data_IF_821241924683
#
_entry.id   IF_821241924683
#
_cell.length_a   1.000
_cell.length_b   1.000
_cell.length_c   1.000
_cell.angle_alpha   90.00
_cell.angle_beta   90.00
_cell.angle_gamma   90.00
#
_symmetry.space_group_name_H-M   'P 1'
#
loop_
_entity.id
_entity.type
_entity.pdbx_description
1 polymer ?
#
# COMPACT_ATOMS: atom_id res chain seq x y z
N UNK A 1 13.65 5.94 -35.43
CA UNK A 1 12.78 7.00 -35.12
C UNK A 1 11.81 6.85 -34.17
N UNK A 2 11.86 6.29 -32.61
CA UNK A 2 10.55 5.54 -31.80
C UNK A 2 9.77 6.79 -31.91
N UNK A 3 8.90 7.12 -31.75
CA UNK A 3 7.74 8.38 -30.92
C UNK A 3 7.23 7.73 -29.69
N UNK A 4 8.38 8.09 -28.97
CA UNK A 4 7.80 8.34 -27.59
C UNK A 4 6.31 9.20 -26.98
N UNK A 5 4.99 8.09 -27.23
CA UNK A 5 4.28 8.68 -26.52
C UNK A 5 3.98 8.52 -25.01
N UNK A 6 4.05 10.08 -24.75
CA UNK A 6 3.84 10.37 -23.48
C UNK A 6 2.55 10.50 -22.82
N UNK A 7 1.48 9.61 -22.73
CA UNK A 7 0.43 9.92 -22.17
C UNK A 7 0.42 10.50 -20.63
N UNK A 8 0.31 11.80 -20.72
CA UNK A 8 -0.17 13.14 -19.53
C UNK A 8 -1.32 12.43 -18.94
N UNK A 9 -1.53 11.43 -18.27
CA UNK A 9 -2.06 10.91 -17.39
C UNK A 9 -2.33 11.91 -16.17
N UNK A 10 -3.31 12.88 -16.00
CA UNK A 10 -3.22 13.58 -14.75
C UNK A 10 -3.11 12.78 -13.62
N UNK A 11 -1.64 12.49 -13.49
CA UNK A 11 -1.30 11.76 -11.97
C UNK A 11 -1.61 12.59 -10.43
N UNK A 12 -2.91 12.67 -10.08
CA UNK A 12 -2.81 12.71 -8.55
C UNK A 12 -1.50 12.46 -7.96
N UNK A 13 -1.47 13.10 -6.57
CA UNK A 13 -0.78 13.20 -5.46
C UNK A 13 -1.03 11.95 -4.94
N UNK A 14 -0.83 11.15 -4.89
CA UNK A 14 -1.46 9.84 -3.21
C UNK A 14 -0.38 9.85 -2.40
N UNK A 15 -0.71 9.72 -0.80
CA UNK A 15 -0.16 9.62 0.05
C UNK A 15 0.15 7.73 0.07
N UNK A 16 1.30 7.21 -0.21
CA UNK A 16 1.74 5.86 0.19
C UNK A 16 2.98 6.24 0.71
N UNK A 17 3.19 5.54 1.77
CA UNK A 17 4.32 5.61 2.85
C UNK A 17 5.49 4.77 2.21
N UNK A 18 6.83 5.94 1.64
CA UNK A 18 7.58 6.04 1.37
C UNK A 18 8.83 4.78 1.96
N UNK A 19 9.05 3.79 1.56
CA UNK A 19 10.61 3.03 2.17
C UNK A 19 11.98 3.18 1.21
N UNK A 20 13.07 3.50 1.75
CA UNK A 20 14.52 3.22 1.43
C UNK A 20 14.68 2.04 1.14
N UNK A 21 13.81 0.43 1.58
CA UNK A 21 14.40 -0.60 0.54
C UNK A 21 13.34 -0.74 -0.03
N UNK A 22 12.98 -0.34 -1.14
CA UNK A 22 11.70 -0.45 -2.25
C UNK A 22 11.73 -1.96 -2.95
N UNK A 23 13.00 -2.31 -3.07
CA UNK A 23 13.21 -3.26 -3.28
C UNK A 23 13.23 -4.64 -3.03
N UNK A 24 13.37 -4.68 -1.51
CA UNK A 24 13.38 -6.12 -0.95
C UNK A 24 11.51 -5.75 -0.49
N UNK A 25 10.57 -5.11 -0.94
CA UNK A 25 9.06 -5.48 -0.26
C UNK A 25 8.40 -4.89 -1.87
N UNK A 26 8.60 -5.41 -2.69
CA UNK A 26 8.04 -5.56 -4.45
C UNK A 26 6.52 -6.15 -3.80
N UNK A 27 5.79 -6.96 -3.24
CA UNK A 27 4.89 -7.17 -2.64
C UNK A 27 4.22 -5.88 -2.45
N UNK A 28 4.48 -4.91 -1.94
CA UNK A 28 3.74 -3.63 -1.08
C UNK A 28 3.28 -2.70 -2.25
N UNK A 29 4.05 -2.63 -3.31
CA UNK A 29 3.75 -2.22 -4.57
C UNK A 29 3.07 -2.99 -5.71
N UNK A 30 3.09 -4.11 -5.43
CA UNK A 30 2.33 -4.56 -7.01
C UNK A 30 2.13 -6.10 -6.30
N UNK A 31 0.50 -6.45 -6.38
CA UNK A 31 0.18 -7.27 -5.94
C UNK A 31 0.40 -8.99 -6.84
N UNK A 32 0.94 -8.15 -7.93
CA UNK A 32 1.31 -9.44 -8.97
C UNK A 32 3.08 -10.02 -8.52
N UNK A 33 3.53 -9.37 -7.34
CA UNK A 33 4.74 -9.92 -7.28
C UNK A 33 4.33 -11.34 -5.97
N UNK A 34 3.74 -10.96 -5.76
CA UNK A 34 3.16 -12.09 -4.40
C UNK A 34 3.36 -13.74 -4.89
N UNK A 35 3.96 -14.58 -4.32
CA UNK A 35 4.67 -15.96 -4.80
C UNK A 35 5.42 -16.05 -5.55
N UNK A 36 5.85 -14.86 -5.92
CA UNK A 36 7.29 -14.80 -7.30
C UNK A 36 8.51 -15.34 -6.57
N UNK A 37 8.62 -15.64 -5.41
CA UNK A 37 9.54 -16.29 -4.76
C UNK A 37 9.82 -18.00 -4.23
N UNK A 38 10.49 -19.00 -4.51
CA UNK A 38 10.15 -20.60 -4.33
C UNK A 38 9.73 -20.74 -2.85
N UNK A 39 9.65 -20.10 -2.19
CA UNK A 39 9.38 -20.55 -0.23
C UNK A 39 8.38 -19.06 0.02
N UNK A 40 7.86 -19.55 1.69
CA UNK A 40 7.34 -18.37 2.70
C UNK A 40 8.22 -17.17 2.26
N UNK A 41 7.72 -16.14 2.48
CA UNK A 41 8.43 -14.94 2.36
C UNK A 41 7.70 -14.26 3.25
N UNK A 42 8.50 -13.75 4.41
CA UNK A 42 8.01 -13.11 5.26
C UNK A 42 8.64 -11.78 5.16
N UNK A 43 8.41 -10.42 5.13
CA UNK A 43 9.35 -9.46 5.72
C UNK A 43 8.77 -8.36 6.69
N UNK A 44 9.74 -8.12 7.44
CA UNK A 44 9.00 -7.13 8.48
C UNK A 44 10.13 -6.09 8.60
N UNK A 45 9.13 -4.48 8.69
CA UNK A 45 10.22 -3.28 8.60
C UNK A 45 9.52 -2.58 8.87
N UNK A 46 10.69 -1.57 10.28
CA UNK A 46 10.21 -0.51 10.66
C UNK A 46 10.62 0.73 10.79
N UNK A 47 10.42 1.59 10.17
CA UNK A 47 10.94 3.23 9.88
C UNK A 47 10.66 3.69 11.48
N UNK A 48 11.79 4.70 12.15
CA UNK A 48 11.63 5.53 12.90
C UNK A 48 12.33 6.92 12.69
N UNK A 49 11.50 7.67 12.19
CA UNK A 49 12.34 9.27 11.27
C UNK A 49 12.62 10.16 12.26
N UNK A 50 12.96 10.97 12.63
CA UNK A 50 13.22 12.26 13.24
C UNK A 50 12.99 11.78 15.09
N UNK A 51 14.14 11.13 15.42
CA UNK A 51 13.90 10.56 17.19
C UNK A 51 14.35 11.34 17.77
N UNK A 52 13.21 11.68 19.04
CA UNK A 52 13.30 13.06 19.95
C UNK A 52 12.32 14.46 19.67
N UNK A 53 11.95 14.35 18.36
CA UNK A 53 10.96 15.33 18.24
C UNK A 53 9.32 14.73 18.33
N UNK A 54 8.42 15.42 19.42
CA UNK A 54 7.09 15.12 19.32
C UNK A 54 6.46 14.60 18.18
N UNK A 55 5.74 13.54 18.09
CA UNK A 55 4.72 12.96 17.51
C UNK A 55 5.49 13.12 15.92
N UNK A 56 7.16 12.03 16.16
CA UNK A 56 7.90 11.81 15.11
C UNK A 56 6.93 10.90 14.23
N UNK A 57 7.19 10.47 12.87
CA UNK A 57 6.78 10.02 11.72
C UNK A 57 7.46 8.44 12.63
N UNK A 58 6.36 7.45 12.17
CA UNK A 58 6.54 6.20 12.67
C UNK A 58 5.70 4.98 11.49
N UNK A 59 6.65 4.38 11.04
CA UNK A 59 5.97 3.54 10.08
C UNK A 59 6.27 2.08 9.82
N UNK A 60 5.44 0.83 10.44
CA UNK A 60 5.90 -0.30 10.74
C UNK A 60 5.39 -1.32 9.20
N UNK A 61 5.79 -2.09 9.00
CA UNK A 61 5.47 -2.73 7.65
C UNK A 61 5.51 -4.33 7.94
N UNK A 62 4.18 -5.06 7.84
CA UNK A 62 4.81 -6.41 8.14
C UNK A 62 3.87 -7.22 6.98
N UNK A 63 4.29 -7.80 6.27
CA UNK A 63 3.93 -8.82 5.23
C UNK A 63 4.65 -10.34 5.06
N UNK A 64 3.49 -11.15 3.96
CA UNK A 64 4.18 -12.33 4.01
C UNK A 64 3.28 -13.24 2.74
N UNK A 65 4.23 -13.85 2.34
CA UNK A 65 3.48 -14.33 1.04
C UNK A 65 3.83 -15.70 0.35
N UNK A 66 3.44 -16.44 -0.32
CA UNK A 66 3.74 -17.98 -0.58
C UNK A 66 3.41 -18.41 -2.10
N UNK A 67 4.40 -19.06 -2.65
CA UNK A 67 3.50 -20.32 -4.16
C UNK A 67 2.61 -21.24 -3.54
N UNK A 68 1.63 -21.08 -4.69
CA UNK A 68 0.71 -22.42 -3.99
C UNK A 68 0.43 -22.73 -5.68
N UNK A 69 0.85 -24.17 -5.59
CA UNK A 69 0.11 -24.72 -6.57
C UNK A 69 -0.81 -25.82 -7.29
N UNK A 70 -2.00 -24.75 -7.58
CA UNK A 70 -2.95 -25.49 -7.66
C UNK A 70 -3.50 -25.75 -9.13
N UNK A 71 -4.41 -26.37 -9.50
CA UNK A 71 -5.19 -26.95 -10.95
C UNK A 71 -4.10 -26.76 -11.64
N UNK A 72 -2.86 -27.67 -11.96
CA UNK A 72 -1.63 -27.82 -12.85
C UNK A 72 -0.59 -26.09 -12.72
N UNK A 73 -1.36 -25.31 -12.07
CA UNK A 73 -0.88 -23.55 -12.34
C UNK A 73 0.00 -23.54 -11.24
N UNK A 74 0.68 -22.16 -11.34
CA UNK A 74 1.58 -21.39 -10.05
C UNK A 74 0.44 -20.23 -9.78
N UNK A 75 0.65 -19.98 -8.44
CA UNK A 75 -0.25 -19.27 -8.16
C UNK A 75 0.64 -18.19 -6.38
N UNK A 76 0.12 -17.14 -6.43
CA UNK A 76 0.86 -16.44 -4.82
C UNK A 76 -0.66 -16.37 -3.75
N UNK A 77 -0.16 -16.50 -2.73
CA UNK A 77 -0.84 -15.97 -2.31
C UNK A 77 -0.52 -14.80 -1.35
N UNK A 78 -0.87 -13.93 -0.57
CA UNK A 78 0.16 -13.26 0.38
C UNK A 78 -0.99 -12.10 0.95
N UNK A 79 -0.35 -11.31 2.14
CA UNK A 79 -1.28 -9.94 2.33
C UNK A 79 -0.07 -9.36 3.18
N UNK A 80 -0.29 -8.29 3.44
CA UNK A 80 0.59 -7.28 4.28
C UNK A 80 -0.23 -6.55 5.49
N UNK A 81 0.24 -6.33 6.37
CA UNK A 81 -0.09 -4.72 6.92
C UNK A 81 0.52 -3.56 7.19
N UNK A 82 0.29 -2.60 6.69
CA UNK A 82 1.08 -1.41 7.65
C UNK A 82 0.42 -0.26 8.53
N UNK A 83 0.84 -0.14 8.67
CA UNK A 83 0.94 0.96 9.76
C UNK A 83 1.75 2.24 10.16
N UNK A 84 0.68 3.65 9.79
CA UNK A 84 1.71 4.93 9.44
C UNK A 84 1.35 6.27 10.24
N UNK A 85 2.05 6.20 11.06
CA UNK A 85 1.98 7.30 12.16
C UNK A 85 2.51 8.60 12.11
N UNK A 86 2.11 9.65 11.15
CA UNK A 86 2.56 10.67 11.03
C UNK A 86 1.72 12.33 11.68
N UNK A 87 2.57 12.58 12.56
CA UNK A 87 1.92 13.70 13.49
C UNK A 87 0.82 12.91 14.61
N UNK A 88 -0.39 13.84 13.90
CA UNK A 88 -1.61 13.20 14.78
C UNK A 88 -2.70 12.78 13.75
N UNK A 89 -1.94 12.14 12.38
CA UNK A 89 -2.43 11.17 11.72
C UNK A 89 -2.15 9.63 11.80
N UNK A 90 -2.69 8.65 11.44
CA UNK A 90 -2.58 7.15 11.87
C UNK A 90 -3.15 6.49 10.22
N UNK A 91 -2.57 6.55 9.67
CA UNK A 91 -2.90 5.38 8.06
C UNK A 91 -2.60 4.31 8.22
N UNK A 92 -3.78 2.89 8.47
CA UNK A 92 -3.65 1.40 8.51
C UNK A 92 -4.37 1.25 7.50
N UNK A 93 -3.00 -0.01 6.67
CA UNK A 93 -3.71 -0.69 5.34
C UNK A 93 -3.54 -2.09 5.98
N UNK A 94 -4.82 -3.05 5.87
CA UNK A 94 -4.46 -4.75 5.37
C UNK A 94 -4.80 -4.79 4.54
N UNK A 95 -4.22 -5.66 3.98
CA UNK A 95 -4.71 -6.30 2.20
C UNK A 95 -4.35 -7.76 2.07
N UNK A 96 -4.73 -8.31 1.45
CA UNK A 96 -5.02 -9.92 1.16
C UNK A 96 -4.10 -9.36 -0.45
N UNK A 97 -3.59 -10.39 -0.75
CA UNK A 97 -3.24 -10.18 -2.20
C UNK A 97 -3.17 -11.79 -3.42
N UNK A 98 -3.48 -12.06 -4.34
CA UNK A 98 -3.44 -13.37 -4.98
C UNK A 98 -2.81 -12.99 -6.83
N UNK A 99 -2.48 -13.77 -6.85
CA UNK A 99 -1.50 -14.05 -8.37
C UNK A 99 -1.87 -14.74 -9.03
N UNK A 100 -1.78 -14.90 -10.34
CA UNK A 100 -1.90 -15.85 -11.04
C UNK A 100 -0.71 -16.16 -11.89
N UNK A 101 0.15 -16.91 -12.09
CA UNK A 101 1.29 -17.10 -12.58
C UNK A 101 1.91 -18.35 -14.17
N UNK A 102 2.22 -17.59 -14.68
CA UNK A 102 2.42 -18.78 -16.11
C UNK A 102 3.72 -18.40 -16.80
N UNK A 103 4.30 -19.62 -17.04
CA UNK A 103 5.52 -19.69 -17.81
C UNK A 103 5.50 -18.99 -18.93
N UNK A 104 5.89 -17.77 -19.80
CA UNK A 104 5.82 -17.33 -20.86
C UNK A 104 7.21 -16.78 -21.55
N UNK A 105 7.57 -16.71 -22.70
CA UNK A 105 8.56 -15.89 -23.19
C UNK A 105 9.85 -16.25 -22.54
N UNK A 106 10.24 -17.29 -21.93
CA UNK A 106 11.31 -17.79 -21.02
C UNK A 106 11.07 -17.27 -19.33
N UNK A 107 10.28 -16.63 -19.28
CA UNK A 107 9.80 -16.46 -17.66
C UNK A 107 8.88 -16.77 -16.90
N UNK A 108 8.27 -15.75 -15.86
CA UNK A 108 7.15 -15.71 -15.19
C UNK A 108 6.51 -14.35 -15.35
N UNK A 109 4.94 -14.40 -16.20
CA UNK A 109 3.89 -13.51 -16.18
C UNK A 109 3.33 -13.67 -15.11
N UNK A 110 2.83 -12.53 -14.41
CA UNK A 110 2.04 -12.69 -13.11
C UNK A 110 1.37 -11.67 -13.34
N UNK A 111 -0.14 -11.59 -12.99
CA UNK A 111 -1.40 -11.15 -12.99
C UNK A 111 -1.46 -10.56 -11.41
N UNK A 112 -1.63 -10.03 -10.88
CA UNK A 112 -2.08 -9.84 -9.07
C UNK A 112 -3.68 -9.19 -9.39
N UNK A 113 -4.46 -9.56 -8.18
CA UNK A 113 -5.34 -8.43 -7.90
C UNK A 113 -5.12 -8.86 -5.78
N UNK A 114 -5.61 -7.39 -5.62
CA UNK A 114 -5.42 -6.81 -4.51
C UNK A 114 -7.12 -6.14 -4.29
N UNK A 115 -7.02 -7.30 -2.71
CA UNK A 115 -8.34 -6.20 -1.51
C UNK A 115 -7.76 -5.94 0.08
N UNK A 116 -8.75 -4.91 0.23
CA UNK A 116 -8.12 -4.81 1.48
C UNK A 116 -8.72 -3.59 2.14
N UNK A 117 -8.68 -3.27 3.44
CA UNK A 117 -8.85 -2.43 4.46
C UNK A 117 -8.42 -0.78 4.66
N UNK A 118 -8.78 0.11 4.51
CA UNK A 118 -7.71 1.59 4.88
C UNK A 118 -8.85 2.02 5.93
N UNK A 119 -7.81 2.39 7.04
CA UNK A 119 -8.22 2.79 8.16
C UNK A 119 -7.47 4.61 8.34
N UNK A 120 -8.18 5.39 7.92
CA UNK A 120 -7.66 6.61 8.52
C UNK A 120 -8.04 7.10 9.98
N UNK A 121 -7.34 7.27 10.61
CA UNK A 121 -7.55 8.17 12.14
C UNK A 121 -6.60 9.28 12.44
N UNK A 122 -7.65 10.47 12.50
CA UNK A 122 -6.61 11.76 13.16
C UNK A 122 -7.17 11.77 14.76
N UNK A 123 -6.15 12.03 15.47
CA UNK A 123 -6.41 12.38 16.92
C UNK A 123 -6.13 13.52 17.20
N UNK A 124 -7.34 14.61 17.47
CA UNK A 124 -7.66 15.76 17.78
C UNK A 124 -7.41 16.15 19.23
N UNK A 125 -7.32 15.30 20.28
CA UNK A 125 -6.71 15.09 21.88
C UNK A 125 -5.57 15.57 22.23
N UNK A 126 -4.57 15.36 20.91
CA UNK A 126 -3.53 15.51 21.06
C UNK A 126 -3.29 17.32 20.53
N UNK A 127 -3.92 18.23 20.07
CA UNK A 127 -3.98 19.62 19.37
C UNK A 127 -3.66 20.44 20.97
N UNK A 128 -2.44 20.97 20.56
CA UNK A 128 -2.44 22.22 21.45
C UNK A 128 -2.93 23.31 20.69
N UNK A 129 -4.34 23.81 20.67
CA UNK A 129 -4.56 25.34 20.76
C UNK A 129 -4.50 26.57 21.03
N UNK A 130 -3.55 27.16 20.50
CA UNK A 130 -3.20 28.25 20.74
C UNK A 130 -4.76 29.64 21.32
N UNK A 131 -6.02 28.77 21.38
CA UNK A 131 -6.74 29.49 21.16
C UNK A 131 -7.73 27.95 21.77
N UNK A 132 -8.72 28.16 23.16
CA UNK A 132 -8.77 27.04 23.96
C UNK A 132 -10.33 27.17 23.43
N UNK A 133 -11.25 27.45 22.38
CA UNK A 133 -12.26 26.53 21.80
C UNK A 133 -12.33 26.87 20.45
N UNK A 134 -11.61 26.58 19.45
CA UNK A 134 -11.77 26.59 18.18
C UNK A 134 -12.31 26.07 17.39
N UNK A 135 -13.85 26.22 17.63
CA UNK A 135 -14.87 25.35 16.88
C UNK A 135 -14.68 24.28 15.42
N UNK A 136 -13.47 24.73 14.66
CA UNK A 136 -13.33 24.42 13.47
C UNK A 136 -11.97 23.31 14.04
N UNK A 137 -11.74 23.06 14.93
CA UNK A 137 -10.68 21.78 15.74
C UNK A 137 -10.90 20.82 16.14
N UNK A 138 -11.19 19.67 15.59
CA UNK A 138 -11.87 18.13 16.45
C UNK A 138 -11.13 18.24 17.78
N UNK A 139 -11.67 18.20 18.53
CA UNK A 139 -11.39 17.62 20.29
C UNK A 139 -10.93 16.24 20.05
N UNK A 140 -11.71 15.46 19.63
CA UNK A 140 -11.99 14.11 19.49
C UNK A 140 -11.25 13.32 18.48
N UNK A 141 -10.90 11.98 18.78
CA UNK A 141 -10.47 11.14 17.50
C UNK A 141 -11.17 10.63 17.29
N UNK A 142 -10.84 11.03 15.66
CA UNK A 142 -11.86 10.33 14.42
C UNK A 142 -11.20 9.47 13.55
N UNK A 143 -12.21 8.31 13.49
CA UNK A 143 -11.32 6.90 12.35
C UNK A 143 -12.54 7.01 11.24
N UNK A 144 -12.12 6.59 10.38
CA UNK A 144 -12.84 5.95 9.09
C UNK A 144 -12.24 4.67 8.19
N UNK A 145 -13.06 4.41 7.82
CA UNK A 145 -12.05 3.12 6.75
C UNK A 145 -12.96 3.36 5.49
N UNK A 146 -12.26 2.27 4.66
CA UNK A 146 -12.54 2.27 3.18
C UNK A 146 -12.29 1.24 2.85
N UNK A 147 -13.15 0.44 2.10
CA UNK A 147 -12.35 -0.84 1.11
C UNK A 147 -11.42 -0.23 -0.10
N UNK A 148 -10.65 -0.77 -0.10
CA UNK A 148 -9.44 -0.51 -1.40
C UNK A 148 -9.18 -1.62 -2.11
N UNK A 149 -8.66 -1.62 -3.33
CA UNK A 149 -8.95 -2.50 -4.31
C UNK A 149 -7.52 -2.64 -5.41
N UNK A 150 -6.87 -2.65 -5.54
CA UNK A 150 -5.51 -2.87 -6.83
C UNK A 150 -5.35 -3.97 -7.29
N UNK A 151 -4.84 -3.78 -8.67
CA UNK A 151 -4.47 -4.93 -9.47
C UNK A 151 -3.21 -4.50 -9.93
N UNK A 152 -2.45 -6.17 -10.66
CA UNK A 152 -0.62 -5.59 -11.12
C UNK A 152 -0.70 -6.67 -12.09
N UNK A 153 0.66 -6.49 -12.91
CA UNK A 153 1.24 -6.94 -13.90
C UNK A 153 2.89 -7.42 -13.48
N UNK A 154 2.89 -8.07 -13.65
CA UNK A 154 4.72 -8.46 -13.10
C UNK A 154 5.32 -9.61 -13.88
N UNK A 155 6.52 -9.18 -14.59
CA UNK A 155 7.22 -10.35 -15.30
C UNK A 155 8.67 -10.40 -15.01
N UNK A 156 8.98 -11.62 -14.57
CA UNK A 156 10.15 -11.64 -13.68
C UNK A 156 11.13 -12.83 -15.17
N UNK A 157 12.03 -12.45 -15.49
CA UNK A 157 13.00 -13.39 -16.73
C UNK A 157 14.13 -13.95 -15.98
N UNK A 158 14.02 -14.97 -15.26
CA UNK A 158 15.01 -16.19 -14.54
C UNK A 158 15.78 -15.49 -13.35
N UNK A 159 15.10 -14.28 -12.99
CA UNK A 159 15.80 -13.40 -11.71
C UNK A 159 16.98 -12.85 -12.47
N UNK A 160 17.26 -12.17 -13.52
CA UNK A 160 17.85 -11.50 -14.34
C UNK A 160 17.29 -9.95 -14.55
N UNK A 161 16.43 -10.17 -14.58
CA UNK A 161 15.53 -8.50 -15.01
C UNK A 161 14.16 -8.91 -14.73
N UNK A 162 13.10 -8.06 -14.20
CA UNK A 162 12.09 -7.92 -14.45
C UNK A 162 11.64 -6.36 -14.23
N UNK A 163 10.19 -6.51 -14.73
CA UNK A 163 9.21 -5.33 -15.13
C UNK A 163 8.09 -5.96 -14.64
N UNK A 164 6.80 -4.85 -13.78
CA UNK A 164 5.75 -4.37 -13.14
C UNK A 164 5.15 -3.05 -13.65
N UNK A 165 3.84 -3.73 -13.57
CA UNK A 165 2.77 -2.12 -13.50
C UNK A 165 1.84 -3.01 -12.29
N UNK A 166 1.80 -1.36 -11.90
CA UNK A 166 0.32 -1.61 -10.69
C UNK A 166 -0.82 -0.23 -10.92
N UNK A 167 -1.66 -0.83 -10.20
CA UNK A 167 -3.06 0.18 -9.90
C UNK A 167 -3.31 0.07 -9.16
N UNK A 168 -3.29 1.15 -7.46
CA UNK A 168 -4.17 0.53 -6.28
C UNK A 168 -4.92 1.66 -6.39
N UNK A 169 -6.15 1.92 -5.09
CA UNK A 169 -7.14 2.34 -5.26
C UNK A 169 -8.14 2.61 -6.18
N UNK A 170 -8.44 1.37 -6.97
CA UNK A 170 -9.00 1.39 -7.84
C UNK A 170 -10.66 1.95 -8.13
N UNK A 171 -11.06 1.85 -6.76
CA UNK A 171 -12.59 1.72 -6.33
C UNK A 171 -12.79 3.65 -6.14
N UNK A 172 -11.30 4.24 -6.04
CA UNK A 172 -11.63 5.68 -5.40
C UNK A 172 -11.87 5.78 -4.04
N UNK A 173 -11.17 4.70 -2.91
CA UNK A 173 -12.00 4.72 -1.92
C UNK A 173 -11.95 6.20 -0.85
N UNK A 174 -12.98 6.69 -0.46
CA UNK A 174 -13.69 7.89 0.32
C UNK A 174 -13.79 7.46 2.29
N UNK A 175 -12.78 7.91 2.84
CA UNK A 175 -12.42 7.57 4.32
C UNK A 175 -13.26 8.71 5.00
N UNK A 176 -14.51 8.49 5.20
CA UNK A 176 -15.02 9.59 6.13
C UNK A 176 -14.26 9.67 7.75
N UNK A 177 -14.53 10.91 7.88
CA UNK A 177 -13.80 11.13 9.30
C UNK A 177 -14.82 11.72 9.89
N UNK A 178 -15.55 11.33 10.63
CA UNK A 178 -16.47 11.82 11.39
C UNK A 178 -17.68 12.20 10.57
N UNK A 179 -18.92 13.29 11.31
CA UNK A 179 -20.29 13.54 10.51
C UNK A 179 -19.79 14.14 9.44
N UNK A 180 -19.14 14.96 9.37
CA UNK A 180 -18.76 16.81 8.47
C UNK A 180 -17.41 16.16 7.69
N UNK A 181 -16.46 15.39 7.77
CA UNK A 181 -15.07 15.53 6.90
C UNK A 181 -14.99 13.93 6.04
N UNK A 182 -15.13 14.38 4.98
CA UNK A 182 -14.91 12.76 4.17
C UNK A 182 -13.82 13.43 2.70
N UNK A 183 -12.37 12.50 3.45
CA UNK A 183 -11.40 12.67 2.70
C UNK A 183 -11.36 11.15 2.11
N UNK A 184 -11.01 12.13 0.48
CA UNK A 184 -10.77 11.53 -0.83
C UNK A 184 -9.32 10.50 -0.53
N UNK A 185 -8.98 9.31 -0.37
CA UNK A 185 -8.01 8.48 -0.93
C UNK A 185 -7.83 8.79 -1.89
N UNK A 186 -7.15 9.66 -2.48
CA UNK A 186 -6.68 10.10 -4.17
C UNK A 186 -5.26 9.81 -4.20
#
# INVERSE_FOLDING_TARGET
>A
VGALFACVLGVKAQYDANFSHYFDMPTSFNPAAVGNQSKLNVTAAYAHNFAGFEHNPRTMYLSGDLPVRFLNSFHGVGGYFMNDQIGLFTHQSINAQYALQRKLFGGVLAIGLQVGMLTEQFDGTKLDPNEANDPALPTTKESGNAVDMGVGVFFNNKDQWYVGASAKHLNAPKVKLGERNTLPVD
#
